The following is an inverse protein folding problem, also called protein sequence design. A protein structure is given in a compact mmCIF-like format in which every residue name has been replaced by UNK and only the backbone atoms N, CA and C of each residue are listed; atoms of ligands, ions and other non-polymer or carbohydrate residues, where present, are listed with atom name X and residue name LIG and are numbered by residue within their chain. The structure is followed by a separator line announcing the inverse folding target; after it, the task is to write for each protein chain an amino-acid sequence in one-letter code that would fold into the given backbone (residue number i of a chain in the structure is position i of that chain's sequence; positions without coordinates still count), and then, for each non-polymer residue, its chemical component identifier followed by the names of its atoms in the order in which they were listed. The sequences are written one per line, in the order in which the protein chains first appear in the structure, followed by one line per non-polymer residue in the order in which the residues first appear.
data_IF_842916458503
#
_entry.id   IF_842916458503
#
_cell.length_a   1.000
_cell.length_b   1.000
_cell.length_c   1.000
_cell.angle_alpha   90.00
_cell.angle_beta   90.00
_cell.angle_gamma   90.00
#
_symmetry.space_group_name_H-M   'P 1'
#
loop_
_entity.id
_entity.type
_entity.pdbx_description
1 polymer ?
#
# COMPACT_ATOMS: atom_id res chain seq x y z
N UNK A 1 -45.19 39.92 -2.17
CA UNK A 1 -44.23 39.02 -2.76
C UNK A 1 -43.17 38.41 -2.01
N UNK A 2 -43.08 37.75 -1.18
CA UNK A 2 -41.84 37.05 -0.62
C UNK A 2 -40.54 36.09 -1.31
N UNK A 3 -39.20 36.62 -1.02
CA UNK A 3 -38.44 35.46 -1.73
C UNK A 3 -38.18 34.59 -0.15
N UNK A 4 -38.17 33.08 -0.68
CA UNK A 4 -38.20 32.00 0.62
C UNK A 4 -36.65 32.02 -0.25
N UNK A 5 -36.06 31.85 0.77
CA UNK A 5 -34.36 31.64 0.76
C UNK A 5 -34.62 30.24 1.09
N UNK A 6 -33.58 29.52 0.20
CA UNK A 6 -33.13 28.20 0.37
C UNK A 6 -32.32 27.82 0.69
N UNK A 7 -31.92 27.92 2.05
CA UNK A 7 -30.81 26.78 2.75
C UNK A 7 -30.96 26.00 2.33
N UNK A 8 -30.43 25.11 1.90
CA UNK A 8 -30.10 23.41 1.72
C UNK A 8 -29.14 23.63 2.63
N UNK A 9 -29.05 22.65 3.51
CA UNK A 9 -27.83 22.13 4.58
C UNK A 9 -27.34 21.72 3.82
N UNK A 10 -25.96 22.07 3.93
CA UNK A 10 -24.47 21.80 3.55
C UNK A 10 -24.34 20.17 3.97
N UNK A 11 -24.12 19.34 2.91
CA UNK A 11 -24.16 17.90 3.39
C UNK A 11 -22.73 18.02 4.45
N UNK A 12 -22.73 17.45 5.72
CA UNK A 12 -21.52 17.22 6.38
C UNK A 12 -20.78 16.35 5.72
N UNK A 13 -19.77 17.00 5.39
CA UNK A 13 -18.42 16.73 5.06
C UNK A 13 -18.00 15.42 6.39
N UNK A 14 -18.27 13.94 6.43
CA UNK A 14 -18.07 12.71 7.99
C UNK A 14 -16.34 13.23 7.46
N UNK A 15 -15.90 14.40 8.49
CA UNK A 15 -14.37 14.39 8.71
C UNK A 15 -13.93 12.94 9.51
N UNK A 16 -13.63 11.55 8.31
CA UNK A 16 -13.28 10.42 8.39
C UNK A 16 -11.85 10.36 9.23
N UNK A 17 -11.87 10.81 10.65
CA UNK A 17 -10.32 10.97 11.39
C UNK A 17 -9.76 9.29 11.35
N UNK A 18 -8.54 9.67 11.44
CA UNK A 18 -7.73 8.38 11.32
C UNK A 18 -7.93 8.24 12.95
N UNK A 19 -7.76 6.95 13.76
CA UNK A 19 -7.05 6.82 14.99
C UNK A 19 -5.84 6.06 14.76
N UNK A 20 -4.85 6.45 15.72
CA UNK A 20 -3.56 5.52 15.64
C UNK A 20 -3.45 4.13 16.58
N UNK A 21 -2.87 3.26 16.57
CA UNK A 21 -3.07 1.93 16.99
C UNK A 21 -1.91 1.33 16.94
N UNK A 22 -1.59 0.68 18.28
CA UNK A 22 -0.04 -0.39 17.80
C UNK A 22 -0.42 -0.88 17.00
N UNK A 23 0.39 -1.67 16.19
CA UNK A 23 0.89 -2.83 15.20
C UNK A 23 0.30 -4.32 15.96
N UNK A 24 -0.09 -4.18 17.10
CA UNK A 24 0.01 -5.47 18.14
C UNK A 24 -1.40 -5.57 17.95
N UNK A 25 -1.98 -4.14 18.27
CA UNK A 25 -3.65 -4.39 18.57
C UNK A 25 -4.16 -4.29 17.08
N UNK A 26 -3.74 -4.82 16.05
CA UNK A 26 -4.26 -4.98 14.44
C UNK A 26 -4.73 -6.22 14.44
N UNK A 27 -6.30 -6.18 14.50
CA UNK A 27 -7.40 -6.96 14.34
C UNK A 27 -7.69 -8.33 13.20
N UNK A 28 -7.10 -7.28 12.12
CA UNK A 28 -7.48 -8.14 11.04
C UNK A 28 -6.52 -9.29 10.59
N UNK A 29 -7.26 -10.71 9.76
CA UNK A 29 -6.70 -11.77 9.52
C UNK A 29 -5.63 -11.46 8.75
N UNK A 30 -4.56 -11.86 8.75
CA UNK A 30 -3.26 -11.13 8.03
C UNK A 30 -3.32 -11.95 6.49
N UNK A 31 -3.87 -13.29 6.46
CA UNK A 31 -3.68 -14.08 5.34
C UNK A 31 -4.72 -13.38 4.35
N UNK A 32 -6.33 -12.94 4.97
CA UNK A 32 -7.26 -11.99 4.36
C UNK A 32 -6.49 -10.78 3.84
N UNK A 33 -6.24 -9.92 4.61
CA UNK A 33 -5.69 -8.64 4.21
C UNK A 33 -4.90 -9.11 3.10
N UNK A 34 -3.66 -9.38 3.16
CA UNK A 34 -2.53 -9.03 1.85
C UNK A 34 -3.57 -10.39 0.60
N UNK A 35 -3.88 -11.63 0.63
CA UNK A 35 -4.29 -12.30 -0.04
C UNK A 35 -5.92 -12.03 -0.70
N UNK A 36 -6.66 -11.54 0.31
CA UNK A 36 -7.88 -11.29 -0.65
C UNK A 36 -8.19 -9.67 -0.42
N UNK A 37 -8.09 -8.90 0.36
CA UNK A 37 -8.45 -7.45 0.15
C UNK A 37 -7.16 -6.94 -0.65
N UNK A 38 -6.02 -7.28 -0.38
CA UNK A 38 -4.91 -6.40 -1.32
C UNK A 38 -4.94 -5.53 -0.72
N UNK A 39 -3.29 -4.99 -0.93
CA UNK A 39 -2.65 -3.66 -0.62
C UNK A 39 -2.19 -2.87 -1.24
N UNK A 40 -2.67 -1.65 -1.16
CA UNK A 40 -1.99 -0.12 -2.31
C UNK A 40 -0.65 -0.42 -1.00
N UNK A 41 0.55 -0.45 -2.04
CA UNK A 41 1.92 -0.06 -1.53
C UNK A 41 2.06 1.24 -2.10
N UNK A 42 2.74 2.26 -1.49
CA UNK A 42 2.87 3.40 -2.16
C UNK A 42 4.31 3.87 -1.23
N UNK A 43 5.28 4.71 -2.19
CA UNK A 43 6.17 5.09 -2.14
C UNK A 43 6.77 6.79 -2.55
N UNK A 44 7.08 7.23 -1.78
CA UNK A 44 7.33 8.80 -2.23
C UNK A 44 8.78 8.93 -2.35
N UNK A 45 9.18 9.52 -3.31
CA UNK A 45 10.70 10.33 -3.90
C UNK A 45 10.07 11.55 -4.58
N UNK A 46 11.14 12.58 -3.82
CA UNK A 46 11.49 13.51 -4.82
C UNK A 46 9.79 14.33 -4.56
N UNK A 47 8.93 15.00 -3.69
CA UNK A 47 7.69 15.35 -3.74
C UNK A 47 6.87 14.78 -4.54
N UNK A 48 7.28 13.62 -4.75
CA UNK A 48 6.39 12.71 -5.71
C UNK A 48 5.77 11.09 -5.13
N UNK A 49 4.83 10.84 -5.22
CA UNK A 49 4.19 9.57 -5.17
C UNK A 49 3.45 8.37 -6.07
N UNK A 50 3.98 7.44 -5.97
CA UNK A 50 3.16 6.12 -6.99
C UNK A 50 3.27 5.01 -6.17
N UNK A 51 1.74 4.26 -6.36
CA UNK A 51 1.51 3.56 -5.67
C UNK A 51 1.27 2.43 -6.62
N UNK A 52 1.06 1.12 -6.27
CA UNK A 52 0.50 -0.12 -6.73
C UNK A 52 0.01 -0.90 -5.70
N UNK A 53 -1.03 -2.02 -6.55
CA UNK A 53 -1.74 -3.41 -5.79
C UNK A 53 -0.76 -4.19 -5.47
N UNK A 54 -0.28 -4.61 -4.31
CA UNK A 54 0.04 -6.20 -3.83
C UNK A 54 -0.86 -6.55 -3.09
N UNK A 55 -0.67 -8.06 -3.05
CA UNK A 55 -0.90 -9.65 -3.23
C UNK A 55 -0.74 -10.33 -2.20
N UNK A 56 0.85 -10.29 -2.06
CA UNK A 56 2.13 -11.41 -1.71
C UNK A 56 2.65 -9.97 -0.40
N UNK A 57 2.67 -11.51 0.09
CA UNK A 57 3.40 -10.61 1.51
C UNK A 57 3.71 -11.31 3.26
N UNK A 58 3.37 -10.43 4.18
CA UNK A 58 3.42 -11.61 5.33
C UNK A 58 3.50 -10.17 6.26
N UNK A 59 3.24 -10.46 7.86
CA UNK A 59 3.26 -9.82 8.73
C UNK A 59 3.34 -10.41 9.94
N UNK A 60 4.67 -10.14 10.98
CA UNK A 60 5.28 -10.48 12.03
C UNK A 60 6.12 -9.75 13.04
N UNK A 61 7.09 -10.87 13.31
CA UNK A 61 8.21 -10.31 14.56
C UNK A 61 9.68 -10.68 13.95
N UNK A 62 10.26 -9.64 12.79
CA UNK A 62 11.61 -9.89 12.97
C UNK A 62 13.12 -8.99 13.53
N UNK A 63 13.93 -8.83 14.05
CA UNK A 63 15.09 -8.47 14.73
C UNK A 63 13.96 -7.62 16.37
N UNK A 64 13.24 -8.46 17.32
CA UNK A 64 12.07 -8.12 18.17
C UNK A 64 11.37 -6.79 17.50
N UNK A 65 10.81 -6.83 16.33
CA UNK A 65 10.17 -5.39 15.62
C UNK A 65 9.16 -6.18 15.11
N UNK A 66 7.60 -5.04 15.29
CA UNK A 66 6.73 -5.66 14.26
C UNK A 66 7.00 -5.10 12.94
N UNK A 67 6.89 -6.34 11.90
CA UNK A 67 7.53 -6.11 10.56
C UNK A 67 6.49 -6.71 9.68
N UNK A 68 6.29 -5.98 8.59
CA UNK A 68 5.75 -6.12 7.15
C UNK A 68 6.78 -7.01 6.25
N UNK A 69 6.27 -7.84 5.07
CA UNK A 69 7.21 -8.08 4.06
C UNK A 69 6.50 -7.82 2.81
N UNK A 70 6.77 -7.53 1.90
CA UNK A 70 6.32 -7.07 0.75
C UNK A 70 7.31 -7.58 -0.59
N UNK A 71 6.97 -8.04 -1.75
CA UNK A 71 7.61 -8.14 -3.01
C UNK A 71 7.11 -7.55 -4.06
N UNK A 72 8.08 -6.71 -4.41
CA UNK A 72 7.95 -5.49 -6.11
C UNK A 72 8.51 -6.09 -6.72
N UNK A 73 8.26 -6.22 -8.06
CA UNK A 73 9.30 -7.12 -9.13
C UNK A 73 9.80 -6.14 -10.15
N UNK A 74 10.95 -6.21 -10.85
CA UNK A 74 11.73 -4.76 -11.07
C UNK A 74 10.63 -4.33 -12.33
N UNK A 75 10.30 -4.55 -12.70
CA UNK A 75 9.15 -3.72 -13.72
C UNK A 75 8.51 -2.56 -13.44
N UNK A 76 8.00 -2.83 -11.93
CA UNK A 76 7.11 -1.73 -11.30
C UNK A 76 7.92 -0.64 -11.23
N UNK A 77 6.86 0.25 -11.51
CA UNK A 77 7.40 1.96 -11.28
C UNK A 77 7.22 1.99 -10.22
N UNK A 78 6.58 1.64 -8.82
CA UNK A 78 6.56 1.82 -7.95
C UNK A 78 7.27 1.61 -6.96
N UNK A 79 8.66 0.50 -7.65
CA UNK A 79 10.10 -0.20 -7.29
C UNK A 79 10.77 0.80 -6.87
N UNK A 80 11.14 1.94 -7.94
CA UNK A 80 12.26 3.42 -7.95
C UNK A 80 11.45 4.33 -7.07
N UNK A 81 10.26 4.42 -6.33
CA UNK A 81 9.94 4.81 -5.63
C UNK A 81 10.36 4.65 -4.20
N UNK A 82 10.06 2.93 -4.16
CA UNK A 82 10.26 2.44 -2.45
C UNK A 82 11.84 2.39 -2.46
N UNK A 83 12.38 1.88 -3.45
CA UNK A 83 14.20 1.92 -3.40
C UNK A 83 14.65 3.48 -3.10
N UNK A 84 13.84 4.33 -3.92
CA UNK A 84 14.35 5.57 -3.48
C UNK A 84 14.25 6.41 -1.70
N UNK A 85 12.97 5.61 -1.60
CA UNK A 85 12.57 6.30 0.14
C UNK A 85 13.27 5.29 0.83
N UNK A 86 12.92 6.30 2.38
CA UNK A 86 13.31 5.55 3.55
C UNK A 86 12.50 4.53 3.83
N UNK A 87 11.58 4.65 3.49
CA UNK A 87 9.98 3.40 3.62
C UNK A 87 9.17 3.76 2.44
N UNK A 88 7.61 3.26 3.25
CA UNK A 88 6.60 3.26 2.32
C UNK A 88 5.64 3.13 3.16
N UNK A 89 4.38 3.02 2.79
CA UNK A 89 3.00 3.16 2.96
C UNK A 89 2.01 1.67 2.74
N UNK A 90 1.22 1.09 3.20
CA UNK A 90 0.32 0.11 2.70
C UNK A 90 -1.11 0.68 3.52
N UNK A 91 -1.58 1.02 2.37
CA UNK A 91 -3.06 1.46 2.58
C UNK A 91 -3.91 -0.17 1.82
N UNK A 92 -5.35 -0.19 2.88
CA UNK A 92 -6.19 -1.31 2.75
C UNK A 92 -7.48 -0.46 2.39
N UNK A 93 -7.76 -0.42 1.13
CA UNK A 93 -9.07 -0.14 0.98
C UNK A 93 -10.20 -0.73 0.88
N UNK A 94 -11.52 -0.32 1.16
CA UNK A 94 -12.71 -1.24 1.46
C UNK A 94 -13.33 -2.20 -0.06
N UNK A 95 -13.46 -3.31 0.59
CA UNK A 95 -13.59 -4.43 -0.98
C UNK A 95 -14.99 -3.57 -2.09
N UNK A 96 -15.30 -2.46 -1.82
CA UNK A 96 -16.66 -1.60 -2.62
C UNK A 96 -15.31 -1.12 -4.01
N UNK A 97 -13.95 -0.69 -3.62
CA UNK A 97 -12.62 -0.56 -4.43
C UNK A 97 -12.19 -1.44 -5.17
N UNK A 98 -12.38 -2.50 -5.22
CA UNK A 98 -12.12 -3.39 -6.08
C UNK A 98 -11.54 -3.22 -7.39
N UNK A 99 -12.16 -2.10 -7.80
CA UNK A 99 -12.27 -1.73 -9.57
C UNK A 99 -10.57 -0.69 -9.31
N UNK A 100 -10.76 0.00 -8.49
CA UNK A 100 -9.27 0.84 -7.79
C UNK A 100 -7.78 -0.02 -8.10
N UNK A 101 -8.04 -1.25 -6.95
CA UNK A 101 -7.09 -1.94 -6.48
C UNK A 101 -6.65 -2.81 -8.36
N UNK A 102 -7.44 -3.19 -8.70
CA UNK A 102 -7.34 -4.05 -9.96
C UNK A 102 -6.82 -2.82 -10.82
N UNK A 103 -7.18 -1.97 -11.17
CA UNK A 103 -6.50 -0.49 -12.24
C UNK A 103 -5.13 0.08 -11.64
N UNK A 104 -4.79 -0.10 -10.21
CA UNK A 104 -3.09 0.52 -9.44
C UNK A 104 -2.32 -0.94 -9.71
N UNK A 105 -3.03 -2.03 -9.77
CA UNK A 105 -2.31 -3.38 -10.40
C UNK A 105 -1.86 -3.71 -11.62
N UNK A 106 -2.71 -2.94 -12.52
CA UNK A 106 -1.90 -3.15 -13.78
C UNK A 106 -1.42 -2.27 -14.73
N UNK A 107 -1.64 -0.55 -14.46
CA UNK A 107 -1.51 0.56 -15.02
C UNK A 107 -0.07 1.09 -14.68
N UNK A 108 0.62 1.36 -15.28
CA UNK A 108 2.45 2.00 -14.94
C UNK A 108 1.72 3.39 -14.71
N UNK A 109 2.28 3.40 -13.34
CA UNK A 109 2.62 5.52 -13.50
C UNK A 109 3.49 5.96 -14.26
N UNK A 110 4.23 5.44 -15.03
CA UNK A 110 4.92 6.08 -16.19
C UNK A 110 4.49 6.57 -17.06
N UNK A 111 2.82 5.86 -17.37
CA UNK A 111 2.29 6.34 -18.61
C UNK A 111 1.00 7.00 -18.40
N UNK A 112 0.76 7.13 -16.81
CA UNK A 112 -0.06 8.38 -16.42
C UNK A 112 -0.42 8.35 -15.15
N UNK A 113 -1.46 9.94 -14.50
CA UNK A 113 -0.88 9.96 -13.25
C UNK A 113 -2.20 8.79 -12.82
N UNK A 114 -1.65 7.97 -12.31
CA UNK A 114 -2.72 6.61 -11.97
C UNK A 114 -3.24 6.79 -10.44
N UNK A 115 -2.97 7.93 -9.98
CA UNK A 115 -3.44 8.26 -8.25
C UNK A 115 -4.34 8.77 -8.47
N UNK A 116 -4.62 9.47 -9.23
CA UNK A 116 -5.41 10.83 -9.74
C UNK A 116 -6.70 10.23 -10.48
N UNK A 117 -6.40 9.59 -11.64
CA UNK A 117 -6.96 8.76 -12.28
C UNK A 117 -7.82 7.63 -11.38
N UNK A 118 -6.96 7.13 -10.42
CA UNK A 118 -7.53 6.15 -9.58
C UNK A 118 -8.91 6.56 -8.39
N UNK A 119 -9.07 8.08 -8.43
CA UNK A 119 -9.56 8.58 -7.45
C UNK A 119 -9.50 8.98 -6.12
N UNK A 120 -8.05 8.81 -6.03
CA UNK A 120 -7.09 8.75 -4.64
C UNK A 120 -6.99 9.90 -3.84
N UNK A 121 -7.51 9.83 -3.06
CA UNK A 121 -6.68 11.57 -2.32
C UNK A 121 -5.59 11.35 -1.43
N UNK A 122 -4.35 11.51 -1.77
CA UNK A 122 -3.21 11.43 -1.31
C UNK A 122 -2.98 12.02 -0.01
N UNK A 123 -2.98 12.02 1.20
CA UNK A 123 -2.32 12.18 2.16
C UNK A 123 -0.72 12.10 2.77
N UNK A 124 0.12 13.13 3.08
CA UNK A 124 1.40 13.06 3.44
C UNK A 124 1.49 13.48 5.14
N UNK A 125 2.55 12.36 5.79
CA UNK A 125 2.51 12.59 6.56
C UNK A 125 4.73 12.50 6.86
N UNK A 126 5.43 13.11 7.65
CA UNK A 126 6.48 12.45 7.93
C UNK A 126 7.34 12.03 6.08
N UNK A 127 7.46 12.43 5.06
CA UNK A 127 7.33 12.11 4.29
C UNK A 127 6.89 10.32 3.29
N UNK A 128 5.76 10.56 4.51
CA UNK A 128 5.26 9.15 3.70
C UNK A 128 3.46 9.50 2.75
N UNK A 129 3.40 8.91 2.25
CA UNK A 129 1.75 9.23 1.12
C UNK A 129 1.30 8.02 1.41
N UNK A 130 -0.23 8.27 2.09
CA UNK A 130 -1.47 7.34 2.08
C UNK A 130 -2.32 8.25 1.48
N UNK A 131 -3.76 7.12 1.77
CA UNK A 131 -5.03 7.57 1.48
C UNK A 131 -5.85 7.63 2.54
N UNK A 132 -6.74 9.07 1.74
CA UNK A 132 -7.87 9.34 2.51
C UNK A 132 -8.62 8.40 2.63
N UNK A 133 -8.88 7.66 1.29
CA UNK A 133 -9.89 5.93 1.31
C UNK A 133 -9.50 4.61 1.90
N UNK A 134 -8.56 5.08 2.65
CA UNK A 134 -8.02 3.53 3.57
C UNK A 134 -8.52 3.48 4.47
N UNK A 135 -9.29 1.85 4.99
CA UNK A 135 -9.64 1.83 5.97
C UNK A 135 -8.45 1.47 7.01
N UNK A 136 -7.54 1.16 6.63
CA UNK A 136 -6.45 1.00 7.36
C UNK A 136 -5.08 1.42 6.44
N UNK A 137 -4.18 2.47 7.35
CA UNK A 137 -2.76 2.53 6.70
C UNK A 137 -1.74 2.16 7.30
N UNK A 138 -1.00 1.71 7.26
CA UNK A 138 0.62 1.12 7.84
C UNK A 138 1.72 2.19 7.27
N UNK A 139 2.81 2.69 8.38
CA UNK A 139 3.93 3.02 7.94
C UNK A 139 5.36 2.45 7.95
N UNK A 140 5.67 2.16 6.95
CA UNK A 140 6.59 0.89 6.90
C UNK A 140 8.11 1.90 6.91
N UNK A 141 9.29 1.75 7.52
CA UNK A 141 10.42 2.42 7.29
C UNK A 141 11.36 1.13 7.37
N UNK A 142 11.89 1.21 5.86
CA UNK A 142 12.56 -0.30 5.46
C UNK A 142 14.05 -1.01 6.52
N UNK A 143 13.92 -1.74 6.59
CA UNK A 143 14.84 -2.67 7.36
C UNK A 143 15.93 -3.18 6.37
N UNK A 144 15.25 -4.19 5.65
CA UNK A 144 16.19 -4.81 4.75
C UNK A 144 15.79 -5.26 3.32
N UNK A 145 16.10 -4.68 2.04
CA UNK A 145 15.84 -5.66 0.82
C UNK A 145 16.74 -6.65 0.42
N UNK A 146 15.99 -7.75 -0.47
CA UNK A 146 16.95 -8.55 -1.18
C UNK A 146 16.13 -9.15 -2.45
N UNK A 147 16.68 -9.26 -3.72
CA UNK A 147 16.15 -9.75 -4.55
C UNK A 147 16.36 -11.60 -4.36
N UNK A 148 15.02 -12.24 -4.85
CA UNK A 148 15.21 -13.72 -4.39
C UNK A 148 15.62 -14.29 -5.55
N UNK A 149 16.99 -15.33 -4.85
CA UNK A 149 17.84 -15.60 -6.05
C UNK A 149 17.33 -17.09 -6.23
N UNK A 150 17.09 -17.34 -7.50
CA UNK A 150 17.06 -18.58 -8.31
C UNK A 150 17.81 -19.76 -7.72
N UNK A 151 18.82 -20.24 -7.12
CA UNK A 151 19.74 -20.70 -6.38
C UNK A 151 18.67 -21.11 -4.83
N UNK A 152 18.36 -20.20 -4.11
CA UNK A 152 17.22 -20.15 -3.03
C UNK A 152 16.28 -21.21 -3.22
N UNK A 153 15.23 -21.45 -4.32
CA UNK A 153 14.45 -22.36 -4.52
C UNK A 153 14.25 -23.50 -3.80
N UNK A 154 13.76 -23.93 -3.10
CA UNK A 154 13.56 -25.09 -2.32
C UNK A 154 12.88 -25.90 -3.12
N UNK A 155 11.44 -25.65 -3.14
CA UNK A 155 10.15 -25.62 -4.43
C UNK A 155 10.61 -25.41 -5.31
N UNK A 156 11.58 -26.33 -6.88
CA UNK A 156 11.79 -25.67 -8.03
C UNK A 156 10.21 -25.21 -8.67
N UNK A 157 9.25 -25.73 -8.65
CA UNK A 157 7.90 -25.27 -9.31
C UNK A 157 7.85 -23.60 -9.09
N UNK A 158 7.98 -23.45 -7.78
CA UNK A 158 7.59 -22.18 -7.67
C UNK A 158 8.83 -21.03 -8.60
N UNK A 159 9.92 -21.18 -9.12
CA UNK A 159 11.06 -20.47 -9.84
C UNK A 159 10.16 -20.87 -11.44
N UNK A 160 9.80 -21.60 -11.39
CA UNK A 160 8.82 -22.48 -13.18
C UNK A 160 7.78 -21.24 -13.19
N UNK A 161 6.96 -21.74 -12.36
CA UNK A 161 5.53 -21.24 -12.35
C UNK A 161 5.36 -19.96 -12.44
N UNK A 162 6.34 -19.19 -11.47
CA UNK A 162 6.19 -17.79 -11.21
C UNK A 162 6.72 -16.57 -11.36
N UNK A 163 8.44 -17.28 -12.07
CA UNK A 163 9.10 -16.17 -12.60
C UNK A 163 9.96 -17.36 -14.06
N UNK A 164 9.06 -17.08 -15.35
CA UNK A 164 9.35 -17.68 -16.21
C UNK A 164 10.07 -16.92 -17.05
N UNK A 165 10.39 -15.55 -16.92
CA UNK A 165 10.80 -14.50 -17.41
C UNK A 165 11.91 -14.07 -16.24
N UNK A 166 12.24 -14.49 -15.55
CA UNK A 166 13.45 -14.42 -14.26
C UNK A 166 13.20 -13.19 -13.73
N UNK A 167 12.45 -12.51 -13.60
CA UNK A 167 11.78 -11.25 -13.12
C UNK A 167 11.74 -11.24 -11.71
N UNK A 168 12.68 -11.68 -10.80
CA UNK A 168 12.75 -12.59 -9.51
C UNK A 168 12.24 -10.43 -9.13
N UNK A 169 10.90 -11.14 -7.46
CA UNK A 169 10.71 -9.82 -6.50
C UNK A 169 11.63 -9.80 -5.98
N UNK A 170 11.98 -8.24 -5.49
CA UNK A 170 12.71 -7.60 -4.43
C UNK A 170 11.58 -7.85 -3.01
N UNK A 171 12.41 -8.88 -1.82
CA UNK A 171 11.82 -8.37 -0.76
C UNK A 171 11.90 -7.40 -0.19
N UNK A 172 11.38 -7.12 0.50
CA UNK A 172 11.63 -5.66 1.40
C UNK A 172 11.12 -6.20 2.74
N UNK A 173 11.59 -6.10 4.15
CA UNK A 173 11.29 -6.22 5.04
C UNK A 173 11.66 -4.90 5.79
N UNK A 174 9.93 -4.34 6.84
CA UNK A 174 10.31 -3.01 6.59
C UNK A 174 9.44 -3.29 8.45
N UNK A 175 10.08 -2.50 9.15
CA UNK A 175 9.20 -2.65 11.05
C UNK A 175 7.80 -1.25 10.25
N UNK A 176 6.88 -1.74 10.95
CA UNK A 176 5.79 -1.26 11.21
C UNK A 176 5.73 -0.18 12.59
N UNK A 177 6.00 1.34 11.95
CA UNK A 177 6.37 2.38 13.10
C UNK A 177 4.97 3.41 13.05
N UNK A 178 3.79 3.14 12.70
CA UNK A 178 2.66 3.27 12.86
C UNK A 178 1.16 2.70 11.97
N UNK A 179 0.73 2.80 12.38
CA UNK A 179 -0.77 2.33 12.09
C UNK A 179 -2.19 3.08 12.41
N UNK A 180 -2.47 3.66 11.28
CA UNK A 180 -3.82 4.40 11.26
C UNK A 180 -5.36 3.66 11.05
N UNK A 181 -6.04 3.37 11.51
CA UNK A 181 -7.95 2.78 11.47
C UNK A 181 -8.54 3.89 11.00
N UNK A 182 -9.16 3.60 10.51
CA UNK A 182 -10.33 4.30 10.24
C UNK A 182 -11.16 4.45 11.28
N UNK A 183 -11.73 5.33 11.68
CA UNK A 183 -12.90 5.47 12.78
C UNK A 183 -13.99 4.87 12.31
#
# INVERSE_FOLDING_TARGET
MAYKSLNEPMEEEHNMTFKEIQPQDLQDNVFTLIGKDWLVVCGEKNGKANAMTASWGGMGVLWGKPVVFIFIRPQRYTKEFVDGAEGFTLSVLDESKRKVLNYLGTVSGRDEAKIEKAGLTPLSEGGFTYFSEARLALFCRKLYAQELQPECFIERECDVKWYPEKDYHTMYAAEIEKVLVRG
#
